data_IF_738630163293
#
_entry.id   IF_738630163293
#
_cell.length_a   1.000
_cell.length_b   1.000
_cell.length_c   1.000
_cell.angle_alpha   90.00
_cell.angle_beta   90.00
_cell.angle_gamma   90.00
#
_symmetry.space_group_name_H-M   'P 1'
#
loop_
_entity.id
_entity.type
_entity.pdbx_description
1 polymer ?
#
# COMPACT_ATOMS: atom_id res chain seq x y z
N UNK A 1 9.56 5.83 -11.53
CA UNK A 1 8.53 5.88 -12.17
C UNK A 1 8.33 7.29 -13.11
N UNK A 2 9.12 8.75 -12.15
CA UNK A 2 8.99 9.42 -12.64
C UNK A 2 9.11 9.70 -14.50
N UNK A 3 10.45 8.85 -14.39
CA UNK A 3 11.07 9.18 -16.35
C UNK A 3 9.97 8.31 -16.72
N UNK A 4 9.55 7.70 -16.85
CA UNK A 4 8.43 6.91 -17.74
C UNK A 4 7.23 8.13 -17.59
N UNK A 5 7.23 8.31 -16.43
CA UNK A 5 5.95 9.17 -16.53
C UNK A 5 6.12 10.45 -17.51
N UNK A 6 7.37 11.43 -17.44
CA UNK A 6 7.82 11.81 -18.00
C UNK A 6 8.18 12.11 -19.81
N UNK A 7 8.18 10.56 -20.16
CA UNK A 7 8.01 10.51 -21.32
C UNK A 7 6.73 10.20 -22.12
N UNK A 8 6.03 9.74 -21.24
CA UNK A 8 4.31 9.59 -21.52
C UNK A 8 3.74 10.97 -21.69
N UNK A 9 3.72 12.09 -20.55
CA UNK A 9 3.58 13.03 -20.73
C UNK A 9 3.91 14.03 -21.59
N UNK A 10 5.34 13.88 -21.95
CA UNK A 10 6.02 14.48 -22.97
C UNK A 10 5.42 14.38 -24.81
N UNK A 11 5.13 13.67 -24.87
CA UNK A 11 4.15 12.98 -25.96
C UNK A 11 2.67 13.32 -26.70
N UNK A 12 2.63 14.31 -27.41
CA UNK A 12 1.77 15.37 -27.44
C UNK A 12 1.00 14.56 -28.62
N UNK A 13 1.26 13.98 -29.77
CA UNK A 13 0.74 12.80 -30.38
C UNK A 13 0.00 12.08 -29.94
N UNK A 14 0.36 11.58 -28.92
CA UNK A 14 -0.30 10.50 -28.32
C UNK A 14 -1.46 10.79 -27.53
N UNK A 15 -1.54 11.94 -27.01
CA UNK A 15 -2.69 12.79 -26.03
C UNK A 15 -3.10 12.89 -27.72
N UNK A 16 -2.85 13.45 -28.09
CA UNK A 16 -4.00 14.07 -29.31
C UNK A 16 -4.79 13.08 -30.02
N UNK A 17 -4.11 11.97 -30.20
CA UNK A 17 -4.66 10.76 -30.49
C UNK A 17 -5.94 10.23 -29.92
N UNK A 18 -5.37 10.05 -28.33
CA UNK A 18 -6.42 9.20 -27.29
C UNK A 18 -7.61 10.29 -27.26
N UNK A 19 -7.29 11.69 -27.48
CA UNK A 19 -8.25 12.75 -26.86
C UNK A 19 -9.49 12.56 -28.01
N UNK A 20 -8.93 12.39 -29.22
CA UNK A 20 -10.02 12.18 -30.80
C UNK A 20 -10.74 10.79 -31.03
N UNK A 21 -10.21 9.66 -30.09
CA UNK A 21 -10.51 8.64 -29.41
C UNK A 21 -12.10 9.06 -28.73
N UNK A 22 -12.22 9.81 -27.90
CA UNK A 22 -13.23 10.29 -26.92
C UNK A 22 -13.80 8.87 -25.99
N UNK A 23 -12.93 8.72 -25.39
CA UNK A 23 -12.63 7.21 -24.48
C UNK A 23 -14.37 7.89 -23.33
N UNK A 24 -15.60 7.32 -22.41
CA UNK A 24 -15.65 7.63 -21.97
C UNK A 24 -15.59 6.96 -20.49
N UNK A 25 -14.55 5.94 -20.27
CA UNK A 25 -14.18 5.08 -19.21
C UNK A 25 -12.56 4.97 -19.42
N UNK A 26 -11.97 5.07 -18.07
CA UNK A 26 -10.26 4.62 -18.73
C UNK A 26 -10.18 3.67 -17.34
N UNK A 27 -9.12 2.73 -17.64
CA UNK A 27 -9.09 1.70 -16.61
C UNK A 27 -7.57 1.86 -16.48
N UNK A 28 -7.24 1.97 -15.49
CA UNK A 28 -5.63 2.38 -14.64
C UNK A 28 -5.72 0.87 -13.62
N UNK A 29 -4.22 0.25 -13.75
CA UNK A 29 -3.92 -0.65 -12.56
C UNK A 29 -3.03 0.96 -11.94
N UNK A 30 -3.72 0.53 -10.14
CA UNK A 30 -3.46 1.62 -9.53
C UNK A 30 -1.73 1.94 -9.44
N UNK A 31 -0.94 0.94 -9.57
CA UNK A 31 0.62 0.76 -9.76
C UNK A 31 0.93 1.67 -10.47
N UNK A 32 0.48 2.20 -11.72
CA UNK A 32 0.74 3.10 -12.59
C UNK A 32 -0.01 4.65 -12.12
N UNK A 33 1.04 4.96 -11.55
CA UNK A 33 0.36 6.47 -11.17
C UNK A 33 -0.11 7.57 -12.43
N UNK A 34 0.77 7.57 -13.19
CA UNK A 34 0.71 8.45 -14.06
C UNK A 34 -0.13 7.88 -15.10
N UNK A 35 -1.33 6.98 -15.17
CA UNK A 35 -2.18 6.82 -15.79
C UNK A 35 -3.38 7.88 -15.26
N UNK A 36 -3.07 8.12 -13.79
CA UNK A 36 -4.36 9.17 -13.07
C UNK A 36 -3.61 10.83 -14.02
N UNK A 37 -2.66 10.93 -14.40
CA UNK A 37 -2.14 11.91 -14.49
C UNK A 37 -2.76 12.22 -16.19
N UNK A 38 -2.47 11.09 -17.13
CA UNK A 38 -2.54 10.83 -18.58
C UNK A 38 -4.26 10.81 -18.26
N UNK A 39 -5.21 10.42 -17.93
CA UNK A 39 -6.38 10.81 -18.10
C UNK A 39 -7.45 11.96 -17.59
N UNK A 40 -6.15 12.82 -16.89
CA UNK A 40 -7.18 14.41 -16.38
C UNK A 40 -6.06 14.94 -17.89
N UNK A 41 -4.81 14.60 -18.73
CA UNK A 41 -4.43 15.20 -19.79
C UNK A 41 -5.34 15.03 -20.69
N UNK A 42 -6.05 13.72 -21.05
CA UNK A 42 -7.40 13.83 -22.10
C UNK A 42 -8.51 13.78 -21.51
N UNK A 43 -8.56 14.72 -20.65
CA UNK A 43 -9.72 14.98 -19.86
C UNK A 43 -11.11 14.01 -19.52
N UNK A 44 -10.48 12.49 -19.10
CA UNK A 44 -11.76 11.70 -19.17
C UNK A 44 -11.44 11.45 -17.23
N UNK A 45 -12.77 12.04 -17.03
CA UNK A 45 -13.63 11.89 -15.52
C UNK A 45 -13.60 10.44 -15.03
N UNK A 46 -14.54 9.83 -15.91
CA UNK A 46 -14.90 8.35 -14.91
C UNK A 46 -13.65 7.65 -15.53
N UNK A 47 -12.85 6.79 -14.05
CA UNK A 47 -11.76 6.09 -14.18
C UNK A 47 -11.77 5.00 -13.06
N UNK A 48 -11.37 4.00 -13.44
CA UNK A 48 -11.76 2.51 -12.38
C UNK A 48 -10.28 2.15 -12.32
N UNK A 49 -10.12 2.09 -10.84
CA UNK A 49 -8.51 1.11 -10.37
C UNK A 49 -9.17 0.04 -10.36
N UNK A 50 -8.41 -1.15 -11.10
CA UNK A 50 -8.71 -2.28 -10.82
C UNK A 50 -7.34 -2.86 -10.41
N UNK A 51 -7.46 -3.61 -9.60
CA UNK A 51 -6.19 -4.29 -8.85
C UNK A 51 -6.76 -5.77 -8.21
N UNK A 52 -5.45 -7.06 -8.01
CA UNK A 52 -5.91 -8.59 -8.10
C UNK A 52 -5.43 -8.41 -6.54
N UNK A 53 -4.61 -7.70 -5.75
CA UNK A 53 -4.56 -8.63 -4.44
C UNK A 53 -5.72 -7.95 -3.56
N UNK A 54 -5.50 -8.09 -2.12
CA UNK A 54 -5.84 -7.67 -0.82
C UNK A 54 -5.69 -6.15 -0.75
N UNK A 55 -6.57 -5.63 -0.37
CA UNK A 55 -6.48 -3.72 -0.41
C UNK A 55 -5.01 -3.27 0.27
N UNK A 56 -4.19 -2.91 -0.37
CA UNK A 56 -3.07 -2.00 0.50
C UNK A 56 -3.24 -0.68 1.34
N UNK A 57 -2.36 -0.54 2.21
CA UNK A 57 -2.60 0.32 3.37
C UNK A 57 -2.78 1.44 3.25
N UNK A 58 -2.15 2.45 2.14
CA UNK A 58 -2.43 3.49 2.02
C UNK A 58 -3.79 4.51 1.15
N UNK A 59 -4.64 3.21 0.58
CA UNK A 59 -5.62 3.74 -0.22
C UNK A 59 -7.05 3.51 0.95
N UNK A 60 -7.06 2.83 1.61
CA UNK A 60 -7.69 2.51 2.92
C UNK A 60 -8.07 3.91 3.21
N UNK A 61 -7.39 5.21 3.57
CA UNK A 61 -7.98 6.19 4.10
C UNK A 61 -8.52 7.10 3.02
N UNK A 62 -8.03 7.41 1.92
CA UNK A 62 -8.21 7.78 0.62
C UNK A 62 -9.83 7.40 -0.10
N UNK A 63 -10.07 6.10 0.02
CA UNK A 63 -11.95 5.44 -0.07
C UNK A 63 -12.65 5.64 0.95
N UNK A 64 -12.18 6.39 2.49
CA UNK A 64 -13.18 6.41 3.61
C UNK A 64 -13.14 5.18 4.11
N UNK A 65 -12.19 4.09 3.95
CA UNK A 65 -12.47 3.11 4.47
C UNK A 65 -11.24 2.78 5.28
N UNK A 66 -11.37 3.15 7.03
CA UNK A 66 -10.13 3.32 7.92
C UNK A 66 -9.85 1.86 8.14
N UNK A 67 -8.68 1.59 8.24
CA UNK A 67 -8.48 0.11 8.79
C UNK A 67 -7.47 0.27 10.10
N UNK A 68 -8.06 -0.23 11.06
CA UNK A 68 -7.83 -0.26 12.85
C UNK A 68 -6.82 -0.98 12.85
N UNK A 69 -5.96 -0.39 12.86
CA UNK A 69 -3.90 -1.05 13.40
C UNK A 69 -3.63 -1.66 13.96
N UNK A 70 -5.24 -1.82 15.18
CA UNK A 70 -4.44 -1.88 16.83
C UNK A 70 -4.86 -4.17 16.46
N UNK A 71 -5.35 -4.28 15.47
CA UNK A 71 -5.71 -5.75 14.98
C UNK A 71 -5.56 -5.87 13.26
N UNK A 72 -5.83 -5.06 12.73
CA UNK A 72 -5.42 -5.59 11.12
C UNK A 72 -3.77 -5.17 10.94
N UNK A 73 -2.86 -6.65 10.05
CA UNK A 73 -1.76 -6.26 10.00
C UNK A 73 -2.00 -5.53 8.62
N UNK A 74 -0.76 -4.58 8.31
CA UNK A 74 -0.34 -4.22 7.21
C UNK A 74 -0.08 -4.89 6.29
N UNK A 75 -0.59 -4.76 4.68
CA UNK A 75 -0.67 -5.59 3.46
C UNK A 75 0.32 -6.34 3.04
N UNK A 76 1.80 -6.40 3.78
CA UNK A 76 2.85 -6.99 3.48
C UNK A 76 3.81 -7.39 5.27
N UNK A 77 2.56 -6.95 6.10
CA UNK A 77 3.26 -7.15 7.44
C UNK A 77 2.83 -9.00 7.53
N UNK A 78 4.44 -9.69 8.39
CA UNK A 78 4.13 -10.74 9.24
C UNK A 78 3.33 -11.45 10.45
N UNK A 79 2.53 -10.57 10.88
CA UNK A 79 1.80 -10.26 12.44
C UNK A 79 0.70 -10.89 11.29
N UNK A 80 0.22 -11.80 12.78
CA UNK A 80 -1.33 -12.11 12.92
C UNK A 80 -2.46 -11.44 13.32
N UNK A 81 -3.53 -11.56 13.38
CA UNK A 81 -4.58 -10.49 13.86
C UNK A 81 -4.35 -10.17 15.49
N UNK A 82 -3.82 -11.73 15.89
CA UNK A 82 -3.49 -11.55 17.36
C UNK A 82 -1.89 -10.65 17.63
N UNK A 83 -1.76 -9.24 17.97
CA UNK A 83 -0.57 -8.75 17.98
C UNK A 83 -0.22 -8.29 19.25
N UNK A 84 0.70 -8.27 20.21
CA UNK A 84 1.39 -8.20 21.08
C UNK A 84 1.50 -6.33 21.08
N UNK A 85 1.84 -5.71 22.20
CA UNK A 85 2.46 -4.61 22.23
C UNK A 85 3.51 -3.90 21.11
N UNK A 86 4.58 -4.90 21.03
CA UNK A 86 5.72 -4.57 20.09
C UNK A 86 5.42 -5.13 18.68
N UNK A 87 4.23 -5.66 18.14
CA UNK A 87 3.82 -5.75 17.13
C UNK A 87 3.05 -5.07 16.26
N UNK A 88 1.97 -4.16 17.42
CA UNK A 88 1.33 -3.04 17.51
C UNK A 88 1.65 -1.73 16.90
N UNK A 89 2.82 -1.80 17.93
CA UNK A 89 3.89 -0.41 17.59
C UNK A 89 4.32 -0.78 16.21
N UNK A 90 5.05 -2.01 16.00
CA UNK A 90 5.49 -2.22 14.52
C UNK A 90 4.96 -2.54 13.21
N UNK A 91 3.66 -2.51 13.16
CA UNK A 91 2.32 -2.57 12.67
C UNK A 91 2.11 -1.50 11.95
N UNK A 92 2.04 -0.62 13.29
CA UNK A 92 1.69 1.10 13.18
C UNK A 92 3.01 1.58 12.03
N UNK A 93 4.36 1.75 12.58
CA UNK A 93 5.36 2.19 11.75
C UNK A 93 5.38 1.98 10.44
N UNK A 94 5.18 0.38 10.17
CA UNK A 94 5.49 -0.35 8.66
C UNK A 94 3.94 -0.28 8.06
N UNK A 95 2.94 0.19 8.58
CA UNK A 95 1.60 0.88 7.77
C UNK A 95 1.74 2.04 7.41
N UNK A 96 2.24 3.39 8.34
CA UNK A 96 2.76 4.90 8.09
C UNK A 96 4.31 4.55 7.26
N UNK A 97 5.01 3.97 7.61
CA UNK A 97 6.16 3.89 6.58
C UNK A 97 5.76 3.79 4.99
N UNK A 98 5.27 2.22 4.98
CA UNK A 98 4.95 2.35 3.71
C UNK A 98 3.44 3.02 3.07
N UNK A 99 3.07 3.75 4.17
CA UNK A 99 1.69 4.70 2.80
C UNK A 99 2.80 5.76 2.90
N UNK A 100 3.34 6.28 3.57
CA UNK A 100 4.37 7.60 2.98
C UNK A 100 5.23 7.04 1.94
N UNK A 101 6.23 6.18 2.01
CA UNK A 101 6.81 5.50 0.64
C UNK A 101 6.12 6.34 -0.65
N UNK A 102 4.81 4.89 -0.44
CA UNK A 102 3.55 5.05 -1.90
C UNK A 102 3.46 6.67 -2.33
N UNK A 103 3.29 7.43 -1.34
CA UNK A 103 2.34 8.66 -1.32
C UNK A 103 3.81 9.20 -2.25
N UNK A 104 4.85 9.38 -1.39
CA UNK A 104 6.33 9.95 -2.19
C UNK A 104 6.20 9.41 -3.35
N UNK A 105 6.27 8.56 -3.96
CA UNK A 105 6.53 7.70 -5.52
C UNK A 105 5.19 8.92 -5.85
N UNK A 106 4.13 9.16 -5.60
CA UNK A 106 3.04 9.36 -6.63
C UNK A 106 2.78 10.84 -6.51
N UNK A 107 3.66 11.64 -5.36
CA UNK A 107 4.11 13.28 -5.42
C UNK A 107 5.36 13.30 -6.70
N UNK A 108 5.91 12.17 -6.89
CA UNK A 108 7.12 12.57 -8.07
C UNK A 108 6.90 12.32 -9.19
N UNK A 109 5.95 11.20 -9.04
CA UNK A 109 5.59 10.84 -10.96
C UNK A 109 4.24 12.39 -11.12
N UNK A 110 3.48 12.98 -10.20
CA UNK A 110 3.12 13.99 -10.14
C UNK A 110 3.38 15.03 -11.12
N UNK A 111 4.79 15.22 -9.92
CA UNK A 111 5.76 16.46 -10.39
C UNK A 111 6.31 16.02 -12.40
N UNK A 112 6.50 14.90 -12.07
CA UNK A 112 6.95 14.48 -13.15
C UNK A 112 6.35 15.31 -14.87
N UNK A 113 4.79 14.97 -13.88
CA UNK A 113 3.52 15.00 -15.20
C UNK A 113 3.47 16.72 -15.49
N UNK A 114 3.92 17.38 -14.29
CA UNK A 114 3.10 18.53 -14.66
C UNK A 114 4.42 19.51 -14.97
N UNK A 115 5.72 19.15 -15.45
CA UNK A 115 6.57 19.88 -16.19
C UNK A 115 6.40 19.98 -17.46
N UNK A 116 5.16 19.18 -18.00
CA UNK A 116 4.76 18.86 -19.35
C UNK A 116 3.17 19.24 -19.63
N UNK A 117 2.53 19.46 -18.35
CA UNK A 117 1.29 19.94 -18.22
C UNK A 117 1.11 20.90 -17.18
N UNK A 118 1.75 21.81 -16.86
CA UNK A 118 1.30 22.76 -15.52
C UNK A 118 0.32 22.61 -14.96
N UNK A 119 -0.89 23.10 -15.64
CA UNK A 119 -2.59 22.76 -15.14
C UNK A 119 -3.40 21.58 -14.82
N UNK A 120 -2.47 20.54 -15.05
CA UNK A 120 -3.19 18.90 -14.65
C UNK A 120 -3.29 19.32 -13.04
N UNK A 121 -4.57 18.49 -12.53
CA UNK A 121 -5.17 18.75 -11.13
C UNK A 121 -4.44 17.08 -10.89
N UNK A 122 -3.73 16.68 -9.51
CA UNK A 122 -3.70 15.67 -8.44
C UNK A 122 -4.57 15.11 -8.32
N UNK A 123 -4.95 13.79 -8.92
CA UNK A 123 -5.90 12.52 -8.57
C UNK A 123 -4.55 11.67 -8.31
N UNK A 124 -4.93 11.74 -7.09
CA UNK A 124 -4.10 10.67 -5.83
C UNK A 124 -4.75 9.74 -5.52
N UNK A 125 -4.80 8.23 -6.44
CA UNK A 125 -5.08 6.89 -6.12
C UNK A 125 -4.33 6.28 -6.67
N UNK A 126 -3.05 5.46 -5.56
CA UNK A 126 -2.31 4.24 -5.51
C UNK A 126 -2.47 2.93 -5.45
N UNK A 127 -1.66 1.92 -5.98
CA UNK A 127 -1.89 0.83 -5.78
C UNK A 127 -1.79 -0.85 -6.52
N UNK A 128 -1.44 -1.57 -5.68
CA UNK A 128 0.13 -2.05 -6.36
C UNK A 128 0.43 -3.75 -5.17
N UNK A 129 0.68 -4.94 -6.23
CA UNK A 129 1.79 -6.02 -6.32
C UNK A 129 1.45 -7.50 -6.99
N UNK A 130 0.02 -8.17 -7.16
CA UNK A 130 0.18 -9.54 -7.87
C UNK A 130 0.28 -9.88 -8.92
N UNK A 131 -0.10 -8.87 -9.81
CA UNK A 131 0.39 -9.14 -11.59
C UNK A 131 1.42 -9.74 -11.74
N UNK A 132 2.96 -10.00 -11.07
CA UNK A 132 3.93 -10.76 -11.33
C UNK A 132 3.35 -12.47 -11.03
N UNK A 133 2.46 -12.62 -10.28
CA UNK A 133 2.00 -14.10 -10.03
C UNK A 133 1.21 -14.62 -10.66
N UNK A 134 -0.16 -13.61 -11.13
CA UNK A 134 -0.70 -13.59 -12.12
C UNK A 134 -0.80 -13.81 -13.68
N UNK A 135 0.46 -12.62 -14.20
CA UNK A 135 0.84 -12.85 -15.21
C UNK A 135 1.76 -14.38 -15.73
N UNK A 136 2.58 -14.92 -14.57
CA UNK A 136 3.14 -15.89 -14.51
C UNK A 136 1.78 -17.26 -14.75
N UNK A 137 0.94 -17.06 -14.58
CA UNK A 137 0.19 -18.13 -14.38
C UNK A 137 -0.68 -17.95 -15.62
N UNK A 138 -1.20 -17.12 -16.17
CA UNK A 138 -1.59 -16.83 -17.65
C UNK A 138 -0.69 -17.22 -18.75
N UNK A 139 0.57 -17.01 -18.40
CA UNK A 139 1.67 -17.86 -19.41
C UNK A 139 1.99 -19.23 -19.32
N UNK A 140 1.45 -19.83 -17.94
CA UNK A 140 1.91 -21.20 -17.61
C UNK A 140 0.24 -22.10 -18.42
N UNK A 141 -0.90 -21.21 -18.37
CA UNK A 141 -1.75 -21.21 -19.62
C UNK A 141 -1.68 -21.05 -21.32
N UNK A 142 -0.39 -21.05 -21.59
CA UNK A 142 0.05 -20.15 -22.88
C UNK A 142 -1.02 -18.99 -23.55
N UNK A 143 -1.65 -18.31 -22.91
CA UNK A 143 -2.17 -17.30 -23.27
C UNK A 143 -1.85 -16.36 -23.20
N UNK A 144 -0.72 -15.83 -22.55
CA UNK A 144 0.00 -14.81 -22.59
C UNK A 144 1.63 -14.82 -22.63
N UNK A 145 2.29 -13.81 -22.91
CA UNK A 145 3.99 -13.48 -23.01
C UNK A 145 3.87 -12.31 -21.60
N UNK A 146 4.67 -12.67 -21.07
CA UNK A 146 5.28 -11.84 -19.66
C UNK A 146 6.37 -10.81 -19.96
N UNK A 147 6.36 -9.56 -19.77
CA UNK A 147 7.23 -8.50 -20.32
C UNK A 147 7.32 -7.69 -18.83
N UNK A 148 8.66 -8.03 -18.31
CA UNK A 148 8.98 -7.38 -17.30
C UNK A 148 9.26 -6.03 -17.59
N UNK A 149 9.31 -5.55 -16.18
CA UNK A 149 9.04 -4.15 -16.30
C UNK A 149 10.57 -3.20 -17.05
N UNK A 150 11.15 -4.18 -17.04
CA UNK A 150 12.72 -3.52 -17.92
C UNK A 150 12.68 -4.09 -19.20
N UNK A 151 11.63 -4.93 -19.49
CA UNK A 151 11.53 -4.88 -21.00
C UNK A 151 10.56 -3.83 -22.04
N UNK A 152 10.41 -3.09 -21.44
CA UNK A 152 9.51 -1.76 -21.49
C UNK A 152 10.44 -1.05 -22.51
N UNK A 153 11.90 -0.89 -21.71
CA UNK A 153 12.01 0.62 -22.34
C UNK A 153 12.99 0.01 -23.67
N UNK A 154 12.65 -0.95 -24.29
CA UNK A 154 13.29 -1.36 -25.78
C UNK A 154 12.16 -2.04 -26.31
N UNK A 155 11.89 -0.89 -27.33
CA UNK A 155 10.49 -0.79 -28.36
C UNK A 155 10.77 -2.00 -29.28
N UNK A 156 11.83 -2.57 -29.68
CA UNK A 156 12.00 -3.75 -30.68
C UNK A 156 11.37 -4.56 -29.97
N UNK A 157 11.39 -5.31 -28.76
CA UNK A 157 11.28 -6.04 -28.39
C UNK A 157 9.45 -6.13 -27.76
N UNK A 158 9.15 -5.02 -27.43
CA UNK A 158 8.12 -4.85 -27.22
C UNK A 158 6.72 -5.51 -28.57
N UNK A 159 7.14 -4.26 -29.59
CA UNK A 159 6.62 -4.19 -30.72
C UNK A 159 6.74 -5.73 -31.35
N UNK A 160 7.58 -6.69 -31.25
CA UNK A 160 7.71 -7.97 -31.49
C UNK A 160 6.88 -8.92 -30.66
N UNK A 161 6.91 -8.50 -29.38
CA UNK A 161 5.84 -9.22 -28.86
C UNK A 161 4.62 -9.51 -28.65
N UNK A 162 4.20 -7.80 -28.66
CA UNK A 162 2.76 -7.23 -29.30
C UNK A 162 2.52 -8.40 -30.73
N UNK A 163 3.25 -7.74 -31.68
CA UNK A 163 3.20 -8.64 -33.21
C UNK A 163 3.25 -10.15 -33.28
N UNK A 164 4.05 -10.59 -32.36
CA UNK A 164 4.10 -12.68 -32.16
C UNK A 164 2.63 -12.94 -31.64
N UNK A 165 2.11 -12.05 -30.35
CA UNK A 165 0.98 -12.65 -29.58
C UNK A 165 -0.42 -12.19 -30.50
N UNK A 166 -0.78 -10.81 -31.22
CA UNK A 166 -1.48 -10.98 -32.34
C UNK A 166 -1.58 -11.93 -33.73
N UNK A 167 -0.48 -12.23 -33.69
CA UNK A 167 -0.42 -12.74 -35.08
C UNK A 167 -0.85 -14.19 -34.96
N UNK A 168 -0.05 -14.84 -34.02
CA UNK A 168 -0.09 -16.85 -33.81
C UNK A 168 -1.32 -17.32 -33.05
N UNK A 169 -2.11 -17.65 -34.07
CA UNK A 169 -3.70 -18.51 -33.32
C UNK A 169 -3.18 -18.93 -32.06
N UNK A 170 -2.54 -19.58 -31.36
CA UNK A 170 -2.21 -20.11 -30.36
C UNK A 170 -2.95 -19.40 -28.90
N UNK A 171 -2.23 -18.23 -29.14
CA UNK A 171 -2.82 -16.90 -28.04
C UNK A 171 -4.09 -17.21 -28.11
N UNK A 172 -4.85 -16.94 -28.96
CA UNK A 172 -6.20 -16.65 -28.76
C UNK A 172 -7.11 -18.47 -28.94
N UNK A 173 -7.03 -19.39 -29.40
CA UNK A 173 -6.91 -20.90 -29.35
C UNK A 173 -6.84 -21.47 -27.64
N UNK A 174 -5.63 -20.80 -27.22
CA UNK A 174 -5.32 -20.82 -25.25
C UNK A 174 -6.29 -20.30 -24.87
N UNK A 175 -7.14 -18.73 -25.27
CA UNK A 175 -7.53 -17.82 -24.47
C UNK A 175 -8.87 -18.51 -24.40
N UNK A 176 -9.59 -18.84 -25.49
CA UNK A 176 -10.88 -19.19 -25.78
C UNK A 176 -10.79 -20.64 -25.01
N UNK A 177 -9.97 -21.73 -25.03
CA UNK A 177 -9.81 -22.84 -24.24
C UNK A 177 -9.98 -22.54 -22.81
N UNK A 178 -9.14 -21.62 -22.25
CA UNK A 178 -9.09 -21.29 -20.80
C UNK A 178 -10.70 -20.84 -20.25
N UNK A 179 -11.13 -19.54 -21.30
CA UNK A 179 -12.72 -18.90 -21.46
C UNK A 179 -13.50 -20.10 -20.83
N UNK A 180 -13.36 -21.49 -21.81
CA UNK A 180 -14.27 -22.67 -21.68
C UNK A 180 -14.25 -23.32 -20.96
N UNK A 181 -12.43 -23.20 -20.05
CA UNK A 181 -12.81 -23.96 -18.67
C UNK A 181 -13.29 -23.25 -17.54
N UNK A 182 -13.12 -21.73 -17.51
CA UNK A 182 -13.96 -21.14 -16.42
C UNK A 182 -15.27 -21.05 -16.64
N UNK A 183 -16.16 -20.97 -17.78
CA UNK A 183 -17.15 -21.07 -17.78
C UNK A 183 -17.83 -22.69 -17.56
N UNK A 184 -17.34 -23.28 -17.66
CA UNK A 184 -17.56 -25.15 -17.28
C UNK A 184 -17.11 -25.37 -16.13
N UNK A 185 -16.90 -24.70 -15.48
CA UNK A 185 -16.10 -24.79 -13.57
C UNK A 185 -16.93 -25.98 -13.06
N UNK A 186 -16.73 -27.12 -12.64
CA UNK A 186 -17.16 -28.27 -12.66
C UNK A 186 -18.43 -27.48 -11.08
N UNK A 187 -18.21 -26.81 -10.32
CA UNK A 187 -19.00 -26.25 -9.25
C UNK A 187 -19.34 -24.91 -9.68
N UNK A 188 -20.37 -25.02 -9.72
CA UNK A 188 -21.51 -23.71 -9.78
C UNK A 188 -21.24 -22.98 -9.03
N UNK A 189 -21.19 -21.03 -9.25
CA UNK A 189 -20.86 -20.11 -8.04
C UNK A 189 -21.90 -20.05 -7.39
N UNK A 190 -23.10 -19.83 -7.91
CA UNK A 190 -24.43 -20.00 -7.11
C UNK A 190 -24.50 -21.15 -6.18
N UNK A 191 -24.25 -22.50 -6.84
CA UNK A 191 -24.52 -23.52 -5.53
C UNK A 191 -23.55 -23.46 -4.65
N UNK A 192 -21.90 -23.13 -4.89
CA UNK A 192 -20.81 -22.78 -3.63
C UNK A 192 -21.55 -21.90 -2.78
N UNK A 193 -21.98 -20.55 -3.46
CA UNK A 193 -22.60 -19.67 -2.71
C UNK A 193 -23.38 -20.16 -1.45
N UNK A 194 -24.79 -21.25 -1.82
CA UNK A 194 -25.56 -21.82 -1.00
C UNK A 194 -25.02 -22.55 -0.30
N UNK A 195 -24.16 -23.38 -0.59
CA UNK A 195 -23.22 -24.16 0.16
C UNK A 195 -22.75 -23.58 1.52
N UNK A 196 -21.90 -22.21 1.06
CA UNK A 196 -21.11 -21.49 2.19
C UNK A 196 -21.95 -21.17 3.26
N UNK A 197 -23.29 -20.46 2.28
CA UNK A 197 -24.26 -19.93 3.60
C UNK A 197 -24.87 -21.40 4.77
N UNK A 198 -25.42 -22.51 3.66
CA UNK A 198 -25.80 -23.09 4.90
C UNK A 198 -24.34 -23.71 5.36
N UNK A 199 -23.15 -23.98 5.30
CA UNK A 199 -22.28 -24.30 6.18
C UNK A 199 -22.55 -23.11 7.57
N UNK A 200 -22.38 -21.95 7.02
CA UNK A 200 -23.05 -20.90 7.76
C UNK A 200 -23.79 -20.84 8.72
N UNK A 201 -25.02 -21.27 8.00
CA UNK A 201 -26.13 -20.82 8.98
C UNK A 201 -26.20 -22.38 10.18
N UNK A 202 -25.86 -23.47 9.49
CA UNK A 202 -25.48 -24.92 9.91
C UNK A 202 -24.59 -24.50 11.58
N UNK A 203 -23.34 -23.83 11.22
CA UNK A 203 -22.19 -23.80 12.13
C UNK A 203 -22.24 -22.77 12.90
N UNK A 204 -22.97 -21.54 12.73
CA UNK A 204 -22.64 -20.25 13.17
C UNK A 204 -21.26 -19.57 12.92
N UNK A 205 -20.92 -19.24 14.51
CA UNK A 205 -19.88 -18.59 14.63
C UNK A 205 -18.99 -19.28 14.79
N UNK A 206 -18.35 -19.02 13.58
CA UNK A 206 -16.82 -19.67 13.51
C UNK A 206 -15.71 -19.03 13.98
N UNK A 207 -14.95 -19.61 15.00
CA UNK A 207 -14.13 -18.71 15.73
C UNK A 207 -12.61 -18.29 14.82
N UNK A 208 -12.17 -18.78 13.79
CA UNK A 208 -11.25 -18.39 12.60
C UNK A 208 -11.91 -17.44 11.82
N UNK A 209 -13.20 -17.26 11.65
CA UNK A 209 -13.77 -15.71 10.84
C UNK A 209 -14.43 -14.94 12.36
N UNK A 210 -14.26 -15.22 13.13
CA UNK A 210 -14.36 -13.80 14.50
C UNK A 210 -13.25 -13.00 14.19
N UNK A 211 -13.70 -11.87 13.85
CA UNK A 211 -12.69 -10.15 13.51
C UNK A 211 -12.24 -10.23 15.48
N UNK A 212 -10.73 -9.91 15.52
CA UNK A 212 -10.56 -9.94 16.85
C UNK A 212 -10.96 -8.62 17.43
N UNK A 213 -10.96 -7.51 16.44
CA UNK A 213 -11.54 -5.96 16.90
C UNK A 213 -12.69 -6.20 18.12
N UNK A 214 -13.90 -7.33 18.04
CA UNK A 214 -14.46 -7.53 18.65
C UNK A 214 -13.99 -7.96 20.04
N UNK A 215 -12.96 -8.59 20.45
CA UNK A 215 -12.26 -8.59 22.12
C UNK A 215 -11.27 -7.85 22.54
N UNK A 216 -11.02 -7.06 21.36
CA UNK A 216 -9.62 -6.36 22.16
C UNK A 216 -10.32 -5.13 22.87
N UNK A 217 -9.88 -4.44 24.17
CA UNK A 217 -10.71 -3.35 24.96
C UNK A 217 -10.63 -1.82 24.38
N UNK A 218 -11.09 -1.05 24.25
CA UNK A 218 -10.74 0.39 23.60
C UNK A 218 -9.71 0.72 24.52
N UNK A 219 -8.70 0.32 25.09
CA UNK A 219 -7.33 1.04 25.01
C UNK A 219 -6.42 0.25 23.89
N UNK A 220 -6.29 -0.88 23.77
CA UNK A 220 -5.45 -1.75 22.90
C UNK A 220 -6.31 -0.88 21.18
N UNK A 221 -7.27 -0.90 21.01
CA UNK A 221 -8.54 -0.22 20.02
C UNK A 221 -7.39 1.34 19.73
N UNK A 222 -7.76 2.00 20.29
CA UNK A 222 -6.97 3.56 20.23
C UNK A 222 -5.52 3.33 20.95
N UNK A 223 -4.93 2.13 20.68
CA UNK A 223 -3.34 2.46 21.07
C UNK A 223 -2.87 3.41 22.91
N UNK A 224 -4.07 3.56 23.30
CA UNK A 224 -3.12 4.29 24.20
C UNK A 224 -2.67 3.78 25.73
N UNK A 225 -2.21 2.46 25.11
CA UNK A 225 -0.94 1.61 26.04
C UNK A 225 0.03 2.14 25.86
N UNK A 226 0.02 1.90 24.05
CA UNK A 226 1.22 2.29 23.60
C UNK A 226 1.71 3.79 23.52
N UNK A 227 0.31 4.85 23.83
CA UNK A 227 1.12 6.12 24.13
C UNK A 227 1.17 6.59 25.18
N UNK A 228 0.50 5.61 26.15
CA UNK A 228 0.93 5.75 27.62
C UNK A 228 2.89 5.89 27.65
N UNK A 229 3.21 4.20 27.27
CA UNK A 229 4.77 3.92 27.35
C UNK A 229 5.31 4.70 26.95
N UNK A 230 5.18 5.46 25.59
CA UNK A 230 5.96 6.33 24.63
C UNK A 230 6.24 7.55 25.92
N UNK A 231 5.24 8.28 26.18
CA UNK A 231 4.55 9.62 27.02
C UNK A 231 5.42 9.51 28.43
N UNK A 232 5.47 8.44 28.89
CA UNK A 232 6.32 8.16 30.21
C UNK A 232 7.88 7.83 30.11
N UNK A 233 8.07 7.15 29.12
CA UNK A 233 9.53 6.98 28.37
C UNK A 233 10.19 8.47 27.82
N UNK A 234 9.49 9.28 27.07
CA UNK A 234 9.88 10.39 27.02
C UNK A 234 9.80 11.52 28.39
N UNK A 235 8.88 11.50 29.19
CA UNK A 235 9.03 11.89 30.08
C UNK A 235 10.13 12.23 31.16
N UNK A 236 10.67 10.51 31.58
CA UNK A 236 11.82 10.15 31.73
C UNK A 236 13.07 10.67 31.53
N UNK A 237 12.76 10.64 30.08
CA UNK A 237 14.45 10.63 29.27
C UNK A 237 14.86 12.72 29.45
N UNK A 238 13.20 13.47 29.25
CA UNK A 238 13.24 15.11 29.59
C UNK A 238 13.99 15.06 31.15
N UNK A 239 13.25 14.41 31.95
CA UNK A 239 13.73 14.89 33.35
C UNK A 239 15.28 14.13 33.54
N UNK A 240 15.78 13.14 32.69
CA UNK A 240 17.43 12.43 32.95
C UNK A 240 18.01 13.66 32.38
N UNK A 241 17.81 14.23 31.20
CA UNK A 241 18.28 15.58 30.03
C UNK A 241 18.32 16.79 30.87
N UNK A 242 17.44 16.96 31.72
CA UNK A 242 17.33 18.38 32.41
C UNK A 242 18.42 17.96 33.68
N UNK A 243 18.53 16.74 34.67
CA UNK A 243 19.42 16.70 35.40
C UNK A 243 20.98 16.44 34.95
N UNK A 244 21.04 16.02 33.72
CA UNK A 244 22.71 16.21 33.26
C UNK A 244 22.90 17.60 32.85
N UNK A 245 21.73 18.24 32.55
CA UNK A 245 22.03 19.73 32.13
C UNK A 245 22.34 20.48 33.24
N UNK A 246 21.56 20.29 34.39
CA UNK A 246 21.68 20.90 35.40
C UNK A 246 23.14 20.43 36.32
N UNK A 247 23.60 19.49 36.07
CA UNK A 247 24.62 18.79 36.74
C UNK A 247 25.98 19.40 36.16
N UNK A 248 25.99 19.55 34.74
CA UNK A 248 26.71 20.03 33.83
C UNK A 248 26.67 21.65 34.48
N UNK A 249 25.95 22.55 34.47
CA UNK A 249 25.48 23.83 34.84
C UNK A 249 26.36 24.13 36.27
N UNK A 250 25.94 22.93 36.74
CA UNK A 250 26.54 23.32 38.31
C UNK A 250 28.16 23.33 38.63
N UNK A 251 28.26 22.44 37.81
CA UNK A 251 30.03 22.24 37.92
C UNK A 251 30.53 23.01 36.68
N UNK A 252 29.95 24.08 35.57
CA UNK A 252 30.82 24.82 34.80
C UNK A 252 30.24 26.39 35.51
N UNK A 253 29.48 26.72 36.25
CA UNK A 253 28.77 28.26 36.80
C UNK A 253 29.05 28.27 38.47
N UNK A 254 29.95 27.07 39.16
CA UNK A 254 30.19 27.21 40.48
C UNK A 254 29.39 26.76 41.89
N UNK A 255 29.95 25.83 42.76
CA UNK A 255 30.28 26.10 43.63
C UNK A 255 30.82 25.02 44.46
N UNK A 256 31.96 24.77 45.35
CA UNK A 256 32.76 23.44 45.77
C UNK A 256 31.17 22.19 46.45
N UNK A 257 31.68 21.39 46.23
CA UNK A 257 31.02 20.55 47.07
C UNK A 257 31.29 20.58 48.68
N UNK A 258 30.53 21.11 49.38
CA UNK A 258 31.28 20.89 50.37
C UNK A 258 30.55 19.35 51.29
N UNK A 259 30.82 18.71 51.59
CA UNK A 259 31.20 17.62 52.19
C UNK A 259 30.78 18.26 53.51
N UNK A 260 29.63 17.60 54.02
CA UNK A 260 29.32 17.72 55.43
C UNK A 260 29.60 16.81 56.32
N UNK A 261 31.12 17.21 56.69
CA UNK A 261 31.50 16.05 58.00
C UNK A 261 30.29 16.19 59.29
N UNK A 262 29.78 15.09 59.26
CA UNK A 262 28.61 14.73 60.53
C UNK A 262 30.24 14.07 61.66
N UNK A 263 31.01 14.99 62.10
CA UNK A 263 31.87 14.68 63.53
C UNK A 263 30.72 14.67 64.43
N UNK A 264 30.35 13.46 65.02
CA UNK A 264 29.70 13.80 66.55
C UNK A 264 31.00 13.45 67.34
N UNK A 265 31.45 14.22 68.06
CA UNK A 265 32.03 13.65 69.42
C UNK A 265 31.59 14.68 70.84
N UNK A 266 31.15 13.86 71.92
CA UNK A 266 31.43 14.31 73.29
C UNK A 266 30.73 15.41 73.78
N UNK A 267 29.30 15.09 74.58
CA UNK A 267 29.47 14.98 76.50
C UNK A 267 29.40 13.91 76.72
#
# INVERSE_FOLDING_TARGET
>A
MSSHCRNVMADRNLIEKMKNENVDLAITEPFDMCGYEFFEAISVRAHVAVYSCSRLDHVTEIIGQPTPLSYVPGAQSAFGEKMNIWERFMNFFQFKGRSYIFQMIGDADHEAARESHPNLRSWRIPLAADQSRNSQMLKKHGGAVVLSKFDLANPVKVSKTIETVLSDPKYQKNADRLAEILHNQPINATETLIKYIEFAAKFGKLPSLDNQGRHQSFIQYFFLDIIAIISLTSLISLYISYRIVNCAFRKCFGTGCSRSESKSKKE
#
